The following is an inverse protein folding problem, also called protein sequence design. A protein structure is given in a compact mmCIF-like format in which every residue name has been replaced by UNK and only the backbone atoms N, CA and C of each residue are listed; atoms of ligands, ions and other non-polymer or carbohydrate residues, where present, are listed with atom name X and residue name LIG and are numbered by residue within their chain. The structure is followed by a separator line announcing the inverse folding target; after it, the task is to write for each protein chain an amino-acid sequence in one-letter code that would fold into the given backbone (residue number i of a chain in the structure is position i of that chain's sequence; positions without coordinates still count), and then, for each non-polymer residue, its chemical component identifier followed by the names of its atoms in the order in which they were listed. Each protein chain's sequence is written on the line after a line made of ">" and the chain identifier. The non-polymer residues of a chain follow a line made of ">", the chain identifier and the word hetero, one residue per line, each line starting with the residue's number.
data_IF_062809574203
#
_entry.id   IF_062809574203
#
_cell.length_a   1.000
_cell.length_b   1.000
_cell.length_c   1.000
_cell.angle_alpha   90.00
_cell.angle_beta   90.00
_cell.angle_gamma   90.00
#
_symmetry.space_group_name_H-M   'P 1'
#
loop_
_entity.id
_entity.type
_entity.pdbx_description
1 polymer ?
#
# COMPACT_ATOMS: atom_id res chain seq x y z
N UNK A 1 9.64 -27.83 3.55
CA UNK A 1 10.00 -27.19 1.71
C UNK A 1 11.44 -27.09 2.90
N UNK A 2 12.79 -27.24 3.31
CA UNK A 2 13.81 -26.66 3.40
C UNK A 2 14.29 -25.26 2.97
N UNK A 3 13.99 -25.24 1.61
CA UNK A 3 14.33 -23.58 1.41
C UNK A 3 13.73 -23.27 0.86
N UNK A 4 12.67 -22.73 1.38
CA UNK A 4 11.44 -22.36 0.64
C UNK A 4 11.48 -20.78 1.68
N UNK A 5 11.84 -21.06 2.98
CA UNK A 5 11.89 -20.00 4.01
C UNK A 5 13.08 -18.97 3.50
N UNK A 6 14.34 -19.35 2.74
CA UNK A 6 15.12 -18.55 1.82
C UNK A 6 14.24 -17.87 0.94
N UNK A 7 13.65 -18.59 0.10
CA UNK A 7 13.37 -18.45 -0.92
C UNK A 7 12.12 -17.00 -0.91
N UNK A 8 11.24 -17.13 0.25
CA UNK A 8 10.42 -15.50 0.53
C UNK A 8 10.87 -14.50 0.79
N UNK A 9 11.65 -14.51 1.91
CA UNK A 9 12.89 -13.69 2.06
C UNK A 9 12.98 -12.77 0.68
N UNK A 10 13.95 -13.35 -0.42
CA UNK A 10 14.39 -13.13 -1.54
C UNK A 10 13.12 -12.79 -2.16
N UNK A 11 12.15 -13.31 -2.16
CA UNK A 11 11.15 -12.89 -3.35
C UNK A 11 10.48 -11.11 -3.17
N UNK A 12 10.44 -11.55 -1.48
CA UNK A 12 9.68 -9.59 -1.14
C UNK A 12 10.45 -8.88 -1.42
N UNK A 13 12.08 -9.08 -1.03
CA UNK A 13 12.98 -8.71 -1.09
C UNK A 13 13.47 -7.69 -2.90
N UNK A 14 13.45 -8.79 -3.18
CA UNK A 14 13.63 -8.31 -4.70
C UNK A 14 12.41 -7.40 -5.31
N UNK A 15 10.88 -8.40 -5.10
CA UNK A 15 9.56 -7.76 -5.47
C UNK A 15 9.55 -5.17 -5.27
N UNK A 16 9.87 -5.56 -3.57
CA UNK A 16 10.23 -4.58 -3.14
C UNK A 16 11.17 -3.65 -3.97
N UNK A 17 12.20 -3.77 -4.19
CA UNK A 17 13.10 -3.14 -5.23
C UNK A 17 13.06 -2.70 -6.35
N UNK A 18 12.22 -3.78 -7.21
CA UNK A 18 11.34 -3.52 -8.50
C UNK A 18 10.60 -2.53 -8.68
N UNK A 19 10.01 -2.01 -7.22
CA UNK A 19 8.57 -1.36 -6.92
C UNK A 19 9.15 0.28 -6.68
N UNK A 20 10.15 0.44 -7.28
CA UNK A 20 11.03 1.70 -6.39
C UNK A 20 10.30 2.99 -7.16
N UNK A 21 10.22 2.56 -8.57
CA UNK A 21 9.58 3.81 -9.38
C UNK A 21 8.11 2.53 -10.38
N UNK A 22 7.47 3.41 -10.52
CA UNK A 22 6.00 2.83 -11.13
C UNK A 22 5.65 3.73 -12.44
N UNK A 23 5.76 2.92 -13.58
CA UNK A 23 5.18 4.11 -15.00
C UNK A 23 4.44 2.50 -15.94
N UNK A 24 3.44 3.62 -16.58
CA UNK A 24 2.91 2.54 -17.64
C UNK A 24 4.05 1.42 -18.29
N UNK A 25 4.94 1.70 -18.72
CA UNK A 25 5.71 0.72 -19.11
C UNK A 25 6.17 -0.57 -18.11
N UNK A 26 6.10 -0.31 -17.14
CA UNK A 26 6.53 -1.30 -15.79
C UNK A 26 5.60 -2.08 -14.78
N UNK A 27 4.35 -1.34 -15.13
CA UNK A 27 3.15 -1.47 -14.08
C UNK A 27 2.73 -3.02 -14.36
N UNK A 28 2.16 -3.23 -15.58
CA UNK A 28 1.98 -4.80 -15.58
C UNK A 28 3.02 -5.81 -15.50
N UNK A 29 4.24 -5.61 -15.70
CA UNK A 29 5.31 -6.20 -14.73
C UNK A 29 5.69 -6.59 -13.52
N UNK A 30 5.28 -5.35 -12.73
CA UNK A 30 4.92 -5.40 -11.46
C UNK A 30 3.86 -5.99 -10.66
N UNK A 31 2.79 -6.05 -11.42
CA UNK A 31 1.34 -6.39 -11.36
C UNK A 31 1.59 -8.08 -11.27
N UNK A 32 2.46 -8.56 -12.43
CA UNK A 32 2.45 -10.04 -12.36
C UNK A 32 3.65 -10.69 -11.38
N UNK A 33 4.29 -9.69 -11.17
CA UNK A 33 5.84 -10.05 -10.11
C UNK A 33 4.83 -10.30 -8.64
N UNK A 34 4.14 -9.34 -8.27
CA UNK A 34 2.98 -9.01 -7.02
C UNK A 34 1.87 -10.44 -7.39
N UNK A 35 1.29 -11.20 -7.85
CA UNK A 35 0.95 -12.18 -8.24
C UNK A 35 1.63 -13.18 -8.04
N UNK A 36 2.71 -13.44 -8.64
CA UNK A 36 3.81 -14.76 -8.42
C UNK A 36 4.15 -14.96 -7.29
N UNK A 37 4.08 -13.62 -6.39
CA UNK A 37 4.51 -13.32 -4.47
C UNK A 37 3.17 -14.05 -4.07
N UNK A 38 2.15 -13.77 -4.44
CA UNK A 38 1.00 -14.27 -3.58
C UNK A 38 1.01 -15.38 -3.92
N UNK A 39 1.12 -16.08 -5.09
CA UNK A 39 1.29 -17.50 -5.62
C UNK A 39 2.00 -18.26 -4.90
N UNK A 40 2.81 -18.12 -4.32
CA UNK A 40 4.20 -18.65 -3.94
C UNK A 40 3.99 -18.37 -2.28
N UNK A 41 3.53 -17.68 -1.95
CA UNK A 41 3.53 -17.48 0.12
C UNK A 41 2.30 -18.54 -0.16
N UNK A 42 1.10 -18.90 -1.32
CA UNK A 42 -0.09 -19.86 -0.77
C UNK A 42 0.27 -21.38 -0.86
N UNK A 43 1.94 -21.40 -0.74
CA UNK A 43 2.48 -22.70 -0.70
C UNK A 43 2.20 -23.62 0.92
N UNK A 44 2.92 -22.41 1.69
CA UNK A 44 3.07 -22.68 2.75
C UNK A 44 2.88 -21.53 3.80
N UNK A 45 1.26 -21.33 4.40
CA UNK A 45 0.73 -20.34 4.73
C UNK A 45 1.46 -20.09 6.33
N UNK A 46 2.12 -21.59 6.86
CA UNK A 46 2.77 -21.03 8.45
C UNK A 46 4.39 -20.01 8.00
N UNK A 47 4.99 -21.10 6.84
CA UNK A 47 6.61 -19.87 6.63
C UNK A 47 5.96 -18.50 6.53
N UNK A 48 4.84 -18.32 5.53
CA UNK A 48 4.31 -17.05 4.70
C UNK A 48 4.46 -16.65 5.76
N UNK A 49 3.28 -17.01 7.29
CA UNK A 49 2.86 -16.00 8.31
C UNK A 49 3.73 -15.41 8.52
N UNK A 50 4.99 -15.79 9.03
CA UNK A 50 6.23 -15.22 9.90
C UNK A 50 6.82 -14.55 9.05
N UNK A 51 7.15 -14.44 7.66
CA UNK A 51 7.68 -13.49 6.92
C UNK A 51 7.09 -11.94 6.82
N UNK A 52 5.43 -12.50 6.40
CA UNK A 52 4.53 -11.08 5.82
C UNK A 52 4.36 -10.51 7.70
N UNK A 53 4.57 -11.42 8.48
CA UNK A 53 3.99 -10.66 10.13
C UNK A 53 5.60 -9.53 10.35
N UNK A 54 6.78 -9.74 10.09
CA UNK A 54 7.83 -9.05 9.90
C UNK A 54 7.79 -7.95 9.04
N UNK A 55 7.66 -7.97 7.52
CA UNK A 55 7.35 -7.03 6.69
C UNK A 55 6.26 -6.11 7.29
N UNK A 56 4.74 -6.29 7.53
CA UNK A 56 3.92 -5.95 7.99
C UNK A 56 4.37 -4.95 9.09
N UNK A 57 5.07 -5.48 10.23
CA UNK A 57 5.65 -5.03 11.44
C UNK A 57 6.12 -3.71 11.08
N UNK A 58 7.48 -4.31 10.21
CA UNK A 58 8.35 -2.71 9.03
C UNK A 58 7.67 -1.74 9.04
N UNK A 59 6.34 -2.06 8.02
CA UNK A 59 5.69 -1.26 7.73
C UNK A 59 5.39 -0.04 8.54
N UNK A 60 4.71 -0.80 9.77
CA UNK A 60 4.08 0.16 10.92
C UNK A 60 4.85 0.70 11.85
N UNK A 61 6.32 0.29 12.16
CA UNK A 61 7.48 0.99 12.76
C UNK A 61 8.01 2.38 12.08
N UNK A 62 7.93 1.93 10.21
CA UNK A 62 8.05 3.44 9.46
C UNK A 62 7.17 4.31 9.58
N UNK A 63 5.92 4.02 9.37
CA UNK A 63 4.37 4.46 9.59
C UNK A 63 4.74 5.75 11.49
N UNK A 64 5.15 5.17 12.12
CA UNK A 64 5.26 5.54 13.33
C UNK A 64 5.77 6.85 13.41
N UNK A 65 7.42 5.77 13.06
CA UNK A 65 8.07 7.22 13.00
C UNK A 65 8.24 8.36 12.04
N UNK A 66 7.14 8.23 11.11
CA UNK A 66 6.57 9.30 10.30
C UNK A 66 5.78 9.96 11.11
N UNK A 67 5.12 9.44 12.08
CA UNK A 67 4.21 9.79 12.95
C UNK A 67 4.72 11.23 13.94
N UNK A 68 5.81 10.23 14.68
CA UNK A 68 6.28 10.66 16.09
C UNK A 68 7.62 11.56 15.77
N UNK A 69 8.22 11.98 14.46
CA UNK A 69 9.29 12.28 14.38
C UNK A 69 9.31 13.89 14.09
N UNK A 70 10.84 14.65 14.46
CA UNK A 70 10.47 15.91 14.57
C UNK A 70 10.94 16.79 13.10
N UNK A 71 10.51 18.29 12.94
CA UNK A 71 10.04 18.60 11.67
C UNK A 71 11.59 18.34 10.42
N UNK A 72 12.93 17.73 11.03
CA UNK A 72 13.96 17.66 10.15
C UNK A 72 13.82 16.12 9.55
N UNK A 73 13.73 15.36 10.21
CA UNK A 73 13.78 14.06 10.45
C UNK A 73 12.57 13.17 9.65
N UNK A 74 11.27 13.67 9.81
CA UNK A 74 10.07 13.97 9.25
C UNK A 74 10.09 13.92 7.96
N UNK A 75 11.26 14.64 7.40
CA UNK A 75 11.52 14.75 5.63
C UNK A 75 11.44 13.17 5.09
N UNK A 76 12.48 12.71 5.63
CA UNK A 76 12.97 11.28 5.06
C UNK A 76 12.11 10.46 5.00
N UNK A 77 11.27 10.17 6.51
CA UNK A 77 10.65 9.65 7.13
C UNK A 77 8.90 9.61 6.15
N UNK A 78 8.84 10.85 5.83
CA UNK A 78 7.46 11.05 4.75
C UNK A 78 7.96 10.54 3.25
N UNK A 79 9.10 11.00 3.22
CA UNK A 79 9.80 10.23 1.55
C UNK A 79 9.42 8.73 1.39
N UNK A 80 9.89 7.97 2.86
CA UNK A 80 9.10 6.39 2.54
C UNK A 80 7.85 6.23 2.33
N UNK A 81 7.16 6.84 3.21
CA UNK A 81 5.48 6.69 3.11
C UNK A 81 4.94 7.11 1.73
N UNK A 82 5.31 8.06 1.17
CA UNK A 82 5.28 8.67 0.36
C UNK A 82 5.55 8.17 -0.76
N UNK A 83 6.39 6.81 -0.95
CA UNK A 83 6.86 5.95 -2.17
C UNK A 83 6.14 4.99 -2.52
N UNK A 84 6.83 4.69 -3.69
CA UNK A 84 6.10 3.53 -4.72
C UNK A 84 5.96 2.06 -3.75
N UNK A 85 7.37 2.00 -3.61
CA UNK A 85 8.06 0.68 -2.27
C UNK A 85 6.99 0.69 -1.39
N UNK A 86 6.49 1.89 -0.86
CA UNK A 86 5.60 1.30 0.52
C UNK A 86 4.23 1.13 -0.44
N UNK A 87 3.43 1.78 -0.74
CA UNK A 87 1.93 1.64 -1.68
C UNK A 87 2.38 -0.07 -2.26
N UNK A 88 3.32 -0.12 -2.92
CA UNK A 88 3.35 -1.54 -3.82
C UNK A 88 3.76 -3.03 -3.15
N UNK A 89 3.83 -2.20 -1.57
CA UNK A 89 4.15 -3.48 -0.11
C UNK A 89 2.66 -3.65 -0.17
N UNK A 90 2.28 -2.28 0.47
CA UNK A 90 0.96 -2.28 0.95
C UNK A 90 -0.69 -2.92 0.21
N UNK A 91 -0.33 -2.50 -0.97
CA UNK A 91 -0.68 -3.47 -2.30
C UNK A 91 -0.92 -4.83 -2.56
N UNK A 92 0.33 -5.64 -1.93
CA UNK A 92 1.05 -6.89 -2.11
C UNK A 92 0.22 -7.62 -0.45
N UNK A 93 0.46 -7.11 0.21
CA UNK A 93 0.08 -7.59 1.19
C UNK A 93 -1.16 -7.47 1.40
N UNK A 94 -1.94 -6.75 1.15
CA UNK A 94 -3.79 -6.41 0.88
C UNK A 94 -4.01 -8.05 0.07
N UNK A 95 -3.15 -7.97 -1.34
CA UNK A 95 -3.90 -9.27 -2.31
C UNK A 95 -3.30 -10.19 -1.31
N UNK A 96 -2.38 -10.46 -0.96
CA UNK A 96 -2.00 -11.56 -0.40
C UNK A 96 -3.26 -12.24 0.74
N UNK A 97 -3.35 -11.43 1.56
CA UNK A 97 -4.61 -11.29 2.69
C UNK A 97 -6.14 -11.74 1.92
N UNK A 98 -6.55 -10.57 0.86
CA UNK A 98 -7.61 -11.23 -0.09
C UNK A 98 -7.62 -12.62 -0.62
N UNK A 99 -6.36 -13.26 -1.06
CA UNK A 99 -6.70 -14.13 -1.89
C UNK A 99 -6.52 -15.68 -1.06
N UNK A 100 -6.20 -15.42 0.60
CA UNK A 100 -6.05 -16.22 1.37
C UNK A 100 -7.03 -16.44 2.61
N UNK A 101 -8.69 -15.51 2.02
CA UNK A 101 -9.16 -15.33 3.04
C UNK A 101 -9.71 -16.32 4.00
N UNK A 102 -9.24 -15.97 5.60
CA UNK A 102 -9.80 -17.21 6.74
C UNK A 102 -8.89 -17.23 7.86
N UNK A 103 -9.60 -17.91 8.54
CA UNK A 103 -9.25 -17.98 10.09
C UNK A 103 -7.75 -18.83 10.28
N UNK A 104 -6.82 -19.52 8.84
CA UNK A 104 -6.11 -19.76 8.86
C UNK A 104 -4.87 -19.12 9.20
N UNK A 105 -3.51 -19.30 9.14
CA UNK A 105 -2.09 -19.12 9.99
C UNK A 105 -2.11 -17.28 9.61
N UNK A 106 -2.94 -17.16 8.33
CA UNK A 106 -2.95 -15.23 7.62
C UNK A 106 -3.93 -14.34 8.54
N UNK A 107 -4.93 -14.61 8.85
CA UNK A 107 -5.78 -14.43 9.33
C UNK A 107 -5.61 -13.25 10.44
N UNK A 108 -4.79 -13.34 11.28
CA UNK A 108 -4.22 -12.38 12.29
C UNK A 108 -3.61 -11.18 11.91
N UNK A 109 -3.00 -11.36 10.49
CA UNK A 109 -2.48 -9.87 9.68
C UNK A 109 -3.46 -9.15 9.25
N UNK A 110 -4.77 -9.10 8.73
CA UNK A 110 -5.84 -8.63 8.23
C UNK A 110 -5.71 -7.11 9.36
N UNK A 111 -6.20 -7.54 10.50
CA UNK A 111 -6.26 -6.26 11.37
C UNK A 111 -4.81 -5.36 11.54
N UNK A 112 -3.52 -5.38 11.55
CA UNK A 112 -2.10 -5.03 11.54
C UNK A 112 -2.26 -4.31 9.91
N UNK A 113 -2.53 -5.24 9.24
CA UNK A 113 -2.33 -4.37 7.70
C UNK A 113 -3.58 -3.28 7.38
N UNK A 114 -5.14 -3.39 7.85
CA UNK A 114 -5.98 -2.39 7.85
C UNK A 114 -5.49 -1.07 8.64
N UNK A 115 -5.04 -1.14 9.94
CA UNK A 115 -4.24 -0.27 10.97
C UNK A 115 -3.30 0.12 10.45
N UNK A 116 -2.29 0.25 9.38
CA UNK A 116 -1.23 0.75 8.65
C UNK A 116 -2.19 1.41 7.63
N UNK A 117 -2.87 0.53 6.79
CA UNK A 117 -3.63 1.69 5.57
C UNK A 117 -4.38 2.63 6.08
N UNK A 118 -5.15 2.59 7.65
CA UNK A 118 -5.77 3.05 7.79
C UNK A 118 -5.01 4.88 8.23
N UNK A 119 -3.94 4.37 8.80
CA UNK A 119 -2.93 5.46 9.59
C UNK A 119 -1.89 5.99 8.44
N UNK A 120 -1.95 5.72 7.13
CA UNK A 120 -1.57 6.36 5.80
C UNK A 120 -2.22 7.01 5.39
N UNK A 121 -3.85 6.94 5.67
CA UNK A 121 -4.88 7.55 4.69
C UNK A 121 -4.90 8.99 5.61
N UNK A 122 -4.74 9.04 7.66
CA UNK A 122 -4.68 10.02 8.12
C UNK A 122 -3.22 10.84 7.59
N UNK A 123 -2.00 9.98 8.17
CA UNK A 123 -0.75 10.65 7.59
C UNK A 123 -0.73 11.65 6.18
N UNK A 124 -1.25 11.16 4.97
CA UNK A 124 -0.83 11.83 3.93
C UNK A 124 -2.34 12.41 3.89
N UNK A 125 -2.82 13.53 4.57
CA UNK A 125 -4.19 13.98 4.30
C UNK A 125 -3.72 15.36 3.93
N UNK A 126 -2.80 15.72 2.67
CA UNK A 126 -2.84 16.57 2.13
C UNK A 126 -3.40 16.46 0.44
N UNK A 127 -3.89 17.26 -0.11
CA UNK A 127 -4.60 17.14 -1.59
C UNK A 127 -3.78 17.04 -2.54
N UNK A 128 -2.26 17.13 -2.92
CA UNK A 128 -1.20 16.55 -3.63
C UNK A 128 -1.05 14.78 -3.33
N UNK A 129 -1.86 14.40 -2.33
CA UNK A 129 -1.28 12.97 -1.82
C UNK A 129 -3.15 11.81 -2.84
N UNK A 130 -3.67 12.52 -2.91
CA UNK A 130 -5.21 12.06 -3.31
C UNK A 130 -4.92 10.94 -4.20
N UNK A 131 -4.06 10.74 -5.26
CA UNK A 131 -4.40 9.66 -6.35
C UNK A 131 -3.61 8.20 -5.10
N UNK A 132 -2.56 8.77 -4.20
CA UNK A 132 -2.05 7.36 -3.25
C UNK A 132 -3.01 7.08 -2.48
N UNK A 133 -4.03 8.16 -1.73
CA UNK A 133 -5.32 7.73 -0.86
C UNK A 133 -6.00 6.88 -1.58
N UNK A 134 -6.14 7.58 -2.59
CA UNK A 134 -7.29 6.70 -3.35
C UNK A 134 -6.86 4.84 -3.76
N UNK A 135 -5.53 5.21 -4.11
CA UNK A 135 -5.01 3.34 -3.98
C UNK A 135 -5.38 2.80 -3.15
N UNK A 136 -4.75 3.36 -1.74
CA UNK A 136 -5.00 3.18 -0.45
C UNK A 136 -6.24 2.21 -0.14
N UNK A 137 -6.95 3.01 -0.34
CA UNK A 137 -8.74 2.77 -0.53
C UNK A 137 -9.00 1.99 -1.11
N UNK A 138 -8.53 1.66 -2.32
CA UNK A 138 -8.32 0.28 -2.96
C UNK A 138 -8.43 -0.74 -2.44
N UNK A 139 -7.25 -0.84 -2.13
CA UNK A 139 -6.88 -2.02 -0.96
C UNK A 139 -7.49 -2.27 -0.05
N UNK A 140 -8.07 -1.71 0.82
CA UNK A 140 -9.23 -1.59 1.71
C UNK A 140 -9.97 -2.08 1.55
N UNK A 141 -10.36 -2.17 0.17
CA UNK A 141 -11.86 -2.33 -0.06
C UNK A 141 -11.94 -3.94 -0.34
N UNK A 142 -10.76 -3.86 -1.28
CA UNK A 142 -10.30 -5.44 -1.28
C UNK A 142 -10.51 -6.16 0.05
N UNK A 143 -9.41 -5.57 0.57
CA UNK A 143 -9.92 -6.61 2.01
C UNK A 143 -10.96 -6.87 2.79
N UNK A 144 -11.50 -5.40 2.79
CA UNK A 144 -13.10 -5.51 3.26
C UNK A 144 -13.74 -6.64 2.64
N UNK A 145 -13.50 -6.55 1.40
CA UNK A 145 -14.11 -7.57 0.50
C UNK A 145 -14.52 -9.00 0.51
N UNK A 146 -13.14 -9.13 0.73
CA UNK A 146 -12.37 -10.89 0.78
C UNK A 146 -12.27 -10.93 1.98
N UNK A 147 -11.91 -10.59 2.85
CA UNK A 147 -11.73 -11.11 4.32
C UNK A 147 -13.20 -10.95 5.13
N UNK A 148 -14.60 -10.40 4.53
CA UNK A 148 -15.42 -10.39 5.14
C UNK A 148 -15.39 -9.70 6.83
N UNK A 149 -14.08 -8.12 6.82
CA UNK A 149 -14.08 -7.24 7.87
C UNK A 149 -14.93 -5.92 7.34
N UNK A 150 -15.36 -4.98 8.48
CA UNK A 150 -16.12 -3.97 8.31
C UNK A 150 -14.83 -2.63 8.40
N UNK A 151 -14.20 -1.61 7.70
CA UNK A 151 -13.89 -0.82 7.52
C UNK A 151 -14.51 0.21 7.27
N UNK A 152 -14.23 1.39 8.35
CA UNK A 152 -15.39 2.40 7.84
C UNK A 152 -14.27 3.51 7.09
N UNK A 153 -14.72 3.15 5.71
CA UNK A 153 -13.55 3.89 5.07
C UNK A 153 -14.67 5.21 4.11
N UNK A 154 -16.00 5.76 4.73
CA UNK A 154 -16.76 6.39 4.37
C UNK A 154 -16.28 7.85 4.78
N UNK A 155 -15.64 7.70 5.79
CA UNK A 155 -14.94 9.57 6.14
C UNK A 155 -13.52 9.80 5.13
N UNK A 156 -12.91 8.74 5.04
CA UNK A 156 -11.83 8.60 4.33
C UNK A 156 -12.13 9.37 2.90
N UNK A 157 -13.19 8.57 1.89
CA UNK A 157 -13.42 8.72 0.76
C UNK A 157 -14.21 10.20 0.85
N UNK A 158 -15.13 10.51 1.72
CA UNK A 158 -15.77 11.98 1.83
C UNK A 158 -15.07 13.21 1.98
N UNK A 159 -14.14 12.96 2.61
CA UNK A 159 -13.11 13.97 2.58
C UNK A 159 -12.19 14.10 1.78
N UNK A 160 -11.82 13.86 0.97
CA UNK A 160 -11.43 13.75 -0.71
C UNK A 160 -12.29 15.11 -1.50
N UNK A 161 -13.31 14.59 -1.10
CA UNK A 161 -14.47 15.46 -2.35
C UNK A 161 -15.53 16.70 -1.48
N UNK A 162 -14.75 16.93 -0.12
CA UNK A 162 -14.95 17.97 0.56
C UNK A 162 -13.48 19.11 0.49
N UNK A 163 -12.17 18.82 -0.53
CA UNK A 163 -11.34 19.56 -0.26
C UNK A 163 -11.65 20.85 -1.01
N UNK A 164 -11.80 21.70 -0.96
CA UNK A 164 -11.39 23.26 -1.67
C UNK A 164 -10.72 23.30 -3.23
N UNK A 165 -9.64 22.41 -2.84
CA UNK A 165 -8.34 23.08 -3.41
C UNK A 165 -8.33 21.81 -5.19
N UNK A 166 -9.37 21.04 -4.96
CA UNK A 166 -10.03 20.27 -6.39
C UNK A 166 -10.60 21.45 -6.91
N UNK A 167 -11.69 22.41 -6.52
CA UNK A 167 -12.27 23.25 -7.42
C UNK A 167 -11.84 24.46 -7.53
N UNK A 168 -10.60 24.25 -7.16
CA UNK A 168 -9.98 25.92 -7.83
C UNK A 168 -8.51 25.86 -8.37
N UNK A 169 -8.47 24.72 -9.24
CA UNK A 169 -7.54 24.54 -10.44
C UNK A 169 -7.87 24.42 -11.66
N UNK A 170 -8.04 25.49 -12.41
CA UNK A 170 -7.83 26.06 -14.20
C UNK A 170 -7.28 25.02 -14.65
N UNK A 171 -7.95 24.08 -15.20
CA UNK A 171 -7.05 23.32 -16.17
C UNK A 171 -6.67 24.00 -17.46
N UNK A 172 -5.36 23.92 -17.37
CA UNK A 172 -4.71 25.13 -18.40
C UNK A 172 -4.77 23.83 -19.74
N UNK A 173 -5.41 24.78 -21.04
CA UNK A 173 -5.94 24.25 -21.76
C UNK A 173 -4.62 23.33 -22.90
N UNK A 174 -4.88 22.51 -22.86
CA UNK A 174 -3.54 21.16 -23.15
C UNK A 174 -2.75 20.21 -22.18
N UNK A 175 -3.61 20.42 -20.72
CA UNK A 175 -2.74 19.51 -20.06
C UNK A 175 -3.86 18.23 -20.08
N UNK A 176 -2.78 17.16 -20.38
CA UNK A 176 -3.49 15.55 -19.58
C UNK A 176 -4.19 15.49 -18.80
N UNK A 177 -4.92 14.58 -18.81
CA UNK A 177 -5.45 13.96 -17.51
C UNK A 177 -4.59 13.22 -16.73
N UNK A 178 -4.64 13.27 -15.28
CA UNK A 178 -4.04 13.26 -14.37
C UNK A 178 -3.73 10.99 -14.38
N UNK A 179 -3.53 10.83 -14.39
CA UNK A 179 -3.19 9.60 -14.57
C UNK A 179 -3.02 8.92 -12.95
N UNK A 180 -4.10 8.49 -12.45
CA UNK A 180 -4.27 7.94 -10.84
C UNK A 180 -3.44 6.79 -10.79
N UNK A 181 -3.36 5.54 -12.33
CA UNK A 181 -2.83 4.67 -12.03
C UNK A 181 -1.11 4.84 -11.68
N UNK A 182 -0.53 5.51 -12.51
CA UNK A 182 0.74 6.06 -12.28
C UNK A 182 1.29 6.78 -11.66
N UNK A 183 0.67 8.31 -11.31
CA UNK A 183 0.90 8.93 -10.41
C UNK A 183 0.53 8.75 -8.67
N UNK A 184 1.34 9.32 -7.61
CA UNK A 184 1.13 8.92 -6.88
C UNK A 184 1.14 10.51 -5.83
N UNK A 185 1.10 11.12 -6.85
CA UNK A 185 1.52 12.71 -6.39
C UNK A 185 0.45 13.81 -7.13
N UNK A 186 0.07 14.74 -7.07
CA UNK A 186 -0.80 15.68 -8.30
C UNK A 186 0.17 16.83 -7.95
N UNK A 187 0.92 17.66 -9.54
CA UNK A 187 1.65 18.79 -9.18
C UNK A 187 0.77 19.94 -8.38
N UNK A 188 1.24 21.04 -7.87
CA UNK A 188 0.43 22.06 -7.76
C UNK A 188 0.32 23.11 -8.89
#
# INVERSE_FOLDING_TARGET
>A
YPFIDGCYKGLYLTYVRHCKFTNLNVIEGQAFMAQCVVELFGLDKNIAYEHSFVYIRQMAIQLRSAITTSASKSADAHKVISSWQYLNSLKLWGRMLSSYPGKDALGPLVYPLVQIALGVLTYLNAPKHLPLRLQVCQVLVRVQRHCEVYIPLSPHILDIFTKRDLHNTSVKAGSHPHDFQVGIKVSK
#
